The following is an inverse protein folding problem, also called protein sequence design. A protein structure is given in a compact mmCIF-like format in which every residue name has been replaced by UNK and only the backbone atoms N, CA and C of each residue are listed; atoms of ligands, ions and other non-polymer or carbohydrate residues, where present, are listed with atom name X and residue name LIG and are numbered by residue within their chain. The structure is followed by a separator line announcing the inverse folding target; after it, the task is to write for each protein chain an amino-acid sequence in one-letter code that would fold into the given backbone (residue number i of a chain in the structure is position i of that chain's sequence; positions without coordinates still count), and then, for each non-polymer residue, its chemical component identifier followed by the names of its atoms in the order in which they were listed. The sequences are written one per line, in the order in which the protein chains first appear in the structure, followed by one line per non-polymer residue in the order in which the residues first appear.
data_IF_295880011341
#
_entry.id   IF_295880011341
#
_cell.length_a   1.000
_cell.length_b   1.000
_cell.length_c   1.000
_cell.angle_alpha   90.00
_cell.angle_beta   90.00
_cell.angle_gamma   90.00
#
_symmetry.space_group_name_H-M   'P 1'
#
loop_
_entity.id
_entity.type
_entity.pdbx_description
1 polymer ?
#
# COMPACT_ATOMS: atom_id res chain seq x y z
N UNK A 1 -0.88 -2.69 22.65
CA UNK A 1 -0.74 -2.57 24.05
C UNK A 1 -0.53 -4.20 23.91
N UNK A 2 0.37 -4.85 24.39
CA UNK A 2 0.68 -6.21 24.33
C UNK A 2 0.26 -7.15 25.97
N UNK A 3 -0.01 -8.19 26.06
CA UNK A 3 -1.31 -8.91 26.77
C UNK A 3 0.10 -8.63 28.37
N UNK A 4 1.74 -8.80 28.24
CA UNK A 4 2.38 -8.26 29.72
C UNK A 4 2.07 -6.93 30.04
N UNK A 5 1.65 -5.50 28.79
CA UNK A 5 1.07 -4.15 29.16
C UNK A 5 0.37 -4.37 30.04
N UNK A 6 -1.01 -4.96 29.58
CA UNK A 6 -2.69 -5.45 29.70
C UNK A 6 -2.35 -5.90 31.56
N UNK A 7 -1.76 -7.02 31.27
CA UNK A 7 -1.56 -7.59 32.71
C UNK A 7 -0.70 -6.81 34.07
N UNK A 8 0.19 -5.71 33.28
CA UNK A 8 0.67 -5.21 34.34
C UNK A 8 -0.47 -3.63 34.83
N UNK A 9 -1.22 -3.28 33.66
CA UNK A 9 -2.06 -1.90 34.25
C UNK A 9 -2.93 -2.39 34.77
N UNK A 10 -3.47 -3.98 35.02
CA UNK A 10 -4.60 -4.38 35.73
C UNK A 10 -3.81 -4.51 37.33
N UNK A 11 -2.86 -5.25 37.83
CA UNK A 11 -1.75 -5.51 38.87
C UNK A 11 -1.58 -4.14 39.02
N UNK A 12 -1.33 -2.95 38.37
CA UNK A 12 -1.12 -1.89 39.24
C UNK A 12 -2.69 -0.61 39.28
N UNK A 13 -3.19 -1.43 39.45
CA UNK A 13 -4.75 -0.86 39.43
C UNK A 13 -5.50 -0.03 38.39
N UNK A 14 -5.10 0.28 36.93
CA UNK A 14 -5.26 0.90 35.96
C UNK A 14 -6.58 0.22 35.06
N UNK A 15 -7.89 0.96 35.37
CA UNK A 15 -8.55 0.07 34.68
C UNK A 15 -8.79 0.16 33.48
N UNK A 16 -8.82 1.66 33.39
CA UNK A 16 -8.48 2.01 31.79
C UNK A 16 -7.56 2.72 31.32
N UNK A 17 -7.19 3.13 30.12
CA UNK A 17 -6.38 3.58 29.58
C UNK A 17 -6.20 4.44 28.51
N UNK A 18 -5.87 5.93 27.96
CA UNK A 18 -5.78 6.32 27.00
C UNK A 18 -5.20 5.73 25.90
N UNK A 19 -5.78 5.11 24.59
CA UNK A 19 -4.83 4.63 23.74
C UNK A 19 -5.37 5.51 21.88
N UNK A 20 -4.44 5.31 21.20
CA UNK A 20 -4.32 5.85 20.23
C UNK A 20 -5.97 5.19 19.07
N UNK A 21 -6.63 5.81 18.26
CA UNK A 21 -7.72 5.29 17.39
C UNK A 21 -7.28 4.51 16.51
N UNK A 22 -7.98 3.63 16.24
CA UNK A 22 -7.41 2.62 14.98
C UNK A 22 -8.47 3.58 13.83
N UNK A 23 -8.07 4.04 12.85
CA UNK A 23 -8.65 4.99 11.46
C UNK A 23 -9.36 3.92 11.21
N UNK A 24 -10.56 4.36 10.71
CA UNK A 24 -11.39 4.18 9.41
C UNK A 24 -10.82 4.54 8.31
N UNK A 25 -10.60 3.72 7.10
CA UNK A 25 -10.01 3.73 5.93
C UNK A 25 -10.88 2.99 5.17
N UNK A 26 -11.22 4.09 4.14
CA UNK A 26 -12.19 3.96 3.17
C UNK A 26 -11.25 3.42 1.55
N UNK A 27 -11.78 2.48 0.73
CA UNK A 27 -10.98 1.76 0.02
C UNK A 27 -11.97 1.98 -1.49
N UNK A 28 -11.52 2.95 -2.40
CA UNK A 28 -11.82 2.77 -3.72
C UNK A 28 -11.38 2.53 -4.57
N UNK A 29 -11.89 1.73 -5.84
CA UNK A 29 -11.20 1.04 -7.08
C UNK A 29 -11.65 2.12 -7.65
N UNK A 30 -11.19 2.76 -9.03
CA UNK A 30 -11.57 3.73 -10.41
C UNK A 30 -11.11 2.16 -11.20
N UNK A 31 -11.62 2.20 -12.52
CA UNK A 31 -11.22 1.55 -13.48
C UNK A 31 -12.66 0.93 -14.50
N UNK A 32 -12.98 1.32 -15.41
CA UNK A 32 -14.03 0.54 -15.96
C UNK A 32 -14.02 -0.74 -16.53
N UNK A 33 -12.97 -1.10 -16.72
CA UNK A 33 -12.08 -2.63 -16.95
C UNK A 33 -12.03 -3.37 -15.82
N UNK A 34 -12.57 -2.72 -14.34
CA UNK A 34 -12.41 -3.95 -13.15
C UNK A 34 -14.09 -4.48 -13.37
N UNK A 35 -14.19 -5.49 -12.91
CA UNK A 35 -15.17 -6.28 -12.04
C UNK A 35 -14.71 -6.81 -10.57
N UNK A 36 -15.82 -7.53 -10.46
CA UNK A 36 -16.39 -7.95 -8.77
C UNK A 36 -15.87 -9.11 -8.83
N UNK A 37 -15.21 -9.64 -8.04
CA UNK A 37 -14.87 -10.89 -7.95
C UNK A 37 -15.78 -12.34 -8.11
N UNK A 38 -16.99 -11.72 -9.03
CA UNK A 38 -18.37 -12.79 -8.79
C UNK A 38 -18.64 -12.52 -10.19
N UNK A 39 -18.83 -13.65 -10.78
CA UNK A 39 -19.81 -14.23 -12.03
C UNK A 39 -18.44 -14.23 -13.10
N UNK A 40 -18.69 -14.08 -14.30
CA UNK A 40 -17.97 -14.02 -15.58
C UNK A 40 -17.16 -12.48 -16.17
N UNK A 41 -16.33 -12.83 -16.49
CA UNK A 41 -15.44 -11.46 -16.98
C UNK A 41 -15.83 -11.60 -18.54
N UNK A 42 -16.24 -10.77 -19.09
CA UNK A 42 -16.30 -9.91 -20.38
C UNK A 42 -14.77 -8.88 -21.09
N UNK A 43 -14.80 -9.86 -22.37
CA UNK A 43 -13.81 -9.50 -22.97
C UNK A 43 -13.37 -7.84 -22.46
N UNK A 44 -11.92 -7.95 -22.42
CA UNK A 44 -11.54 -6.85 -21.70
C UNK A 44 -11.44 -6.15 -20.03
N UNK A 45 -12.37 -6.83 -19.45
CA UNK A 45 -12.54 -6.99 -18.20
C UNK A 45 -11.35 -7.78 -17.07
N UNK A 46 -11.15 -7.78 -15.92
CA UNK A 46 -10.20 -7.94 -15.01
C UNK A 46 -10.91 -8.06 -13.40
N UNK A 47 -11.10 -8.85 -12.89
CA UNK A 47 -11.70 -8.93 -11.37
C UNK A 47 -10.22 -7.70 -10.65
N UNK A 48 -11.19 -7.41 -9.74
CA UNK A 48 -10.73 -6.25 -8.96
C UNK A 48 -9.71 -6.95 -7.81
N UNK A 49 -8.26 -7.04 -7.23
CA UNK A 49 -8.30 -7.66 -6.68
C UNK A 49 -7.06 -6.50 -5.26
N UNK A 50 -6.99 -5.17 -5.90
CA UNK A 50 -6.16 -4.05 -5.18
C UNK A 50 -6.86 -4.03 -3.56
N UNK A 51 -8.59 -3.77 -3.55
CA UNK A 51 -9.12 -3.41 -2.87
C UNK A 51 -9.15 -4.61 -1.59
N UNK A 52 -9.29 -5.84 -2.14
CA UNK A 52 -8.94 -6.88 -0.91
C UNK A 52 -7.88 -7.01 -0.49
N UNK A 53 -6.58 -7.02 -1.09
CA UNK A 53 -5.57 -7.14 -0.76
C UNK A 53 -5.12 -5.70 0.25
N UNK A 54 -5.71 -4.38 -0.08
CA UNK A 54 -5.04 -3.92 0.75
C UNK A 54 -5.90 -3.19 1.75
N UNK A 55 -6.73 -3.05 2.01
CA UNK A 55 -7.60 -3.76 3.25
C UNK A 55 -7.18 -4.70 4.42
N UNK A 56 -7.05 -5.90 3.50
CA UNK A 56 -6.25 -6.71 4.33
C UNK A 56 -4.92 -6.67 5.11
N UNK A 57 -4.07 -5.61 3.91
CA UNK A 57 -2.45 -4.73 4.86
C UNK A 57 -3.13 -3.99 5.69
N UNK A 58 -3.96 -2.89 5.92
CA UNK A 58 -4.55 -2.03 6.67
C UNK A 58 -5.02 -2.79 8.00
N UNK A 59 -5.84 -3.69 8.18
CA UNK A 59 -5.83 -4.92 8.97
C UNK A 59 -5.05 -4.93 9.47
N UNK A 60 -4.42 -5.53 9.37
CA UNK A 60 -2.73 -5.51 9.73
C UNK A 60 -1.76 -4.60 10.71
N UNK A 61 -2.22 -3.20 9.70
CA UNK A 61 -1.94 -1.78 10.53
C UNK A 61 -2.64 -1.52 11.61
N UNK A 62 -3.53 -2.43 11.97
CA UNK A 62 -4.48 -1.48 12.58
C UNK A 62 -5.76 -0.68 12.56
N UNK A 63 -5.43 -0.68 11.06
CA UNK A 63 -7.04 -0.22 10.53
C UNK A 63 -7.95 -0.92 10.43
N UNK A 64 -9.19 -0.03 10.00
CA UNK A 64 -10.67 -0.65 10.40
C UNK A 64 -11.19 -0.45 8.36
N UNK A 65 -11.04 -1.25 7.81
CA UNK A 65 -11.27 -1.20 6.43
C UNK A 65 -12.50 -1.18 5.65
N UNK A 66 -13.03 -0.23 4.90
CA UNK A 66 -14.83 -0.19 4.20
C UNK A 66 -14.32 0.00 2.82
N UNK A 67 -14.65 -1.17 2.42
CA UNK A 67 -14.68 -1.26 0.50
C UNK A 67 -15.89 -0.83 0.22
N UNK A 68 -15.74 0.14 -0.68
CA UNK A 68 -16.72 0.56 -1.78
C UNK A 68 -16.56 0.26 -3.24
N UNK A 69 -18.12 0.65 -3.63
CA UNK A 69 -18.29 -0.15 -5.01
C UNK A 69 -17.03 0.09 -6.23
N UNK A 70 -16.92 -0.68 -6.82
CA UNK A 70 -15.79 -0.57 -8.58
C UNK A 70 -17.22 0.76 -8.81
N UNK A 71 -15.96 1.87 -9.14
CA UNK A 71 -16.56 3.07 -9.68
C UNK A 71 -15.65 3.35 -10.90
N UNK A 72 -17.02 3.66 -12.13
CA UNK A 72 -16.37 3.75 -13.60
C UNK A 72 -15.61 4.86 -13.72
N UNK A 73 -14.82 5.13 -15.06
CA UNK A 73 -14.11 6.03 -15.20
C UNK A 73 -14.91 7.26 -15.27
N UNK A 74 -15.41 8.05 -14.49
CA UNK A 74 -16.00 9.37 -14.68
C UNK A 74 -15.70 10.40 -13.50
N UNK A 75 -15.65 11.40 -13.72
CA UNK A 75 -15.21 12.69 -12.59
C UNK A 75 -16.34 12.47 -11.67
N UNK A 76 -17.72 12.47 -12.29
CA UNK A 76 -18.49 12.56 -11.00
C UNK A 76 -19.13 11.64 -10.39
N UNK A 77 -18.89 9.89 -10.91
CA UNK A 77 -18.74 8.97 -10.26
C UNK A 77 -17.60 8.81 -9.09
N UNK A 78 -16.05 9.69 -9.21
CA UNK A 78 -14.58 9.82 -8.51
C UNK A 78 -15.51 10.88 -7.66
N UNK A 79 -15.78 11.75 -7.58
CA UNK A 79 -16.35 12.54 -6.36
C UNK A 79 -17.69 12.43 -5.50
N UNK A 80 -18.48 11.55 -6.17
CA UNK A 80 -19.68 11.22 -5.39
C UNK A 80 -18.65 9.77 -4.49
N UNK A 81 -17.85 8.96 -5.12
CA UNK A 81 -17.68 8.17 -4.20
C UNK A 81 -16.41 8.41 -3.31
N UNK A 82 -15.54 9.41 -3.42
CA UNK A 82 -14.47 10.26 -2.54
C UNK A 82 -15.44 11.22 -1.20
N UNK A 83 -16.60 11.69 -1.66
CA UNK A 83 -17.31 11.86 -0.91
C UNK A 83 -18.12 11.24 -0.02
N UNK A 84 -18.62 9.94 -0.09
CA UNK A 84 -18.98 8.98 0.72
C UNK A 84 -18.13 8.52 1.78
N UNK A 85 -16.88 8.25 0.52
CA UNK A 85 -15.89 7.41 1.61
C UNK A 85 -15.06 8.57 2.69
N UNK A 86 -15.08 9.78 2.05
CA UNK A 86 -14.55 10.55 3.15
C UNK A 86 -15.46 10.61 4.49
N UNK A 87 -16.77 11.22 4.39
CA UNK A 87 -18.20 11.05 5.28
C UNK A 87 -17.64 10.12 6.43
N UNK A 88 -17.87 9.08 5.77
CA UNK A 88 -17.72 7.66 6.91
C UNK A 88 -16.26 7.37 7.47
N UNK A 89 -15.06 7.63 6.86
CA UNK A 89 -13.74 6.89 7.30
C UNK A 89 -12.47 8.49 7.55
N UNK A 90 -11.24 8.25 8.15
CA UNK A 90 -10.75 9.19 8.58
C UNK A 90 -9.60 9.17 7.60
N UNK A 91 -9.46 8.29 6.66
CA UNK A 91 -8.63 8.33 5.59
C UNK A 91 -9.10 7.61 4.42
N UNK A 92 -9.01 8.03 2.99
CA UNK A 92 -8.86 7.47 2.26
C UNK A 92 -8.11 6.87 0.90
N UNK A 93 -8.48 5.61 0.49
CA UNK A 93 -7.22 5.30 -0.37
C UNK A 93 -7.74 4.98 -1.47
N UNK A 94 -6.83 5.53 -2.68
CA UNK A 94 -7.31 5.17 -4.14
C UNK A 94 -7.19 4.57 -5.16
N UNK A 95 -7.43 2.90 -5.39
CA UNK A 95 -6.50 2.43 -6.23
C UNK A 95 -6.92 2.48 -7.74
N UNK A 96 -5.91 2.89 -8.80
CA UNK A 96 -6.21 3.67 -10.19
C UNK A 96 -6.82 5.03 -10.50
N UNK A 97 -6.61 5.35 -11.22
CA UNK A 97 -6.83 7.05 -11.44
C UNK A 97 -6.17 8.05 -11.14
N UNK A 98 -4.76 7.20 -11.18
CA UNK A 98 -3.11 8.16 -10.43
C UNK A 98 -2.52 8.55 -11.48
N UNK A 99 -2.50 8.07 -12.74
CA UNK A 99 -1.62 8.07 -13.82
C UNK A 99 -1.65 9.67 -14.52
N UNK A 100 -0.85 9.73 -15.27
CA UNK A 100 -0.69 11.01 -16.99
C UNK A 100 -1.85 10.85 -17.44
N UNK A 101 -3.16 9.62 -17.45
CA UNK A 101 -3.49 9.56 -18.92
C UNK A 101 -4.80 10.40 -18.71
N UNK A 102 -5.57 10.70 -19.77
CA UNK A 102 -7.36 11.16 -19.92
C UNK A 102 -8.18 10.88 -18.63
N UNK A 103 -7.81 9.48 -18.12
CA UNK A 103 -9.24 8.52 -17.44
C UNK A 103 -8.87 8.98 -16.03
N UNK A 104 -7.37 10.08 -15.48
CA UNK A 104 -7.54 10.42 -14.27
C UNK A 104 -7.96 11.28 -13.94
N UNK A 105 -9.17 10.81 -12.82
CA UNK A 105 -10.72 11.80 -12.39
C UNK A 105 -9.51 11.88 -11.19
N UNK A 106 -8.70 11.56 -10.27
CA UNK A 106 -8.55 11.10 -8.73
C UNK A 106 -8.07 12.90 -8.18
N UNK A 107 -7.35 13.80 -9.50
CA UNK A 107 -6.53 14.47 -9.22
C UNK A 107 -8.02 15.83 -9.40
N UNK A 108 -8.67 15.46 -10.58
CA UNK A 108 -9.88 16.18 -10.51
C UNK A 108 -10.75 16.57 -9.61
N UNK A 109 -11.01 15.42 -8.67
CA UNK A 109 -12.01 14.99 -7.91
C UNK A 109 -11.41 15.73 -6.60
N UNK A 110 -10.50 15.53 -5.78
CA UNK A 110 -9.57 16.58 -4.94
C UNK A 110 -9.46 17.90 -5.28
N UNK A 111 -9.86 18.58 -6.51
CA UNK A 111 -9.93 19.61 -6.42
C UNK A 111 -10.91 20.44 -6.45
N UNK A 112 -12.14 19.67 -6.54
CA UNK A 112 -13.59 19.80 -6.99
C UNK A 112 -14.18 19.35 -5.28
N UNK A 113 -13.59 19.03 -4.70
CA UNK A 113 -13.93 18.34 -3.20
C UNK A 113 -13.42 19.40 -2.45
N UNK A 114 -12.56 20.52 -2.74
CA UNK A 114 -12.32 21.99 -1.97
C UNK A 114 -10.89 20.94 -1.33
N UNK A 115 -10.22 20.01 -1.94
CA UNK A 115 -9.12 19.32 -1.26
C UNK A 115 -7.69 20.17 -1.43
N UNK A 116 -6.55 19.30 -1.61
CA UNK A 116 -5.48 20.00 -1.43
C UNK A 116 -4.25 18.85 -2.26
N UNK A 117 -3.64 18.96 -3.08
CA UNK A 117 -2.53 18.11 -3.29
C UNK A 117 -1.03 18.46 -3.29
N UNK A 118 -0.39 17.32 -2.10
CA UNK A 118 0.70 17.33 -1.49
C UNK A 118 1.91 17.32 -2.07
N UNK A 119 1.47 16.17 -3.01
CA UNK A 119 2.39 16.21 -4.08
C UNK A 119 2.32 14.44 -5.04
N UNK A 120 2.86 14.15 -6.14
CA UNK A 120 2.46 13.93 -7.18
C UNK A 120 4.01 13.05 -7.65
N UNK A 121 3.83 11.71 -7.84
CA UNK A 121 5.20 10.80 -7.80
C UNK A 121 5.91 10.33 -7.30
N UNK A 122 6.47 9.52 -6.98
CA UNK A 122 7.64 9.00 -6.03
C UNK A 122 8.93 8.18 -6.94
N UNK A 123 9.96 8.54 -6.46
CA UNK A 123 11.55 7.97 -6.85
C UNK A 123 11.45 6.41 -7.11
N UNK A 124 10.15 5.41 -6.73
CA UNK A 124 10.30 4.20 -6.54
C UNK A 124 10.13 3.24 -7.98
N UNK A 125 10.38 1.86 -7.99
CA UNK A 125 10.21 1.02 -8.63
C UNK A 125 9.84 -0.18 -8.25
N UNK A 126 8.43 -1.03 -8.51
CA UNK A 126 7.24 -0.28 -9.08
C UNK A 126 6.98 0.89 -8.16
N UNK A 127 6.09 1.69 -8.73
CA UNK A 127 5.13 2.78 -7.93
C UNK A 127 5.42 3.85 -8.05
N UNK A 128 5.78 4.19 -9.32
CA UNK A 128 6.19 5.66 -9.36
C UNK A 128 5.11 6.49 -9.37
N UNK A 129 3.70 6.19 -9.95
CA UNK A 129 2.63 7.21 -9.97
C UNK A 129 2.37 6.77 -8.10
N UNK A 130 1.87 8.13 -7.64
CA UNK A 130 1.45 7.97 -6.25
C UNK A 130 0.80 9.40 -5.38
N UNK A 131 -0.23 10.05 -5.25
CA UNK A 131 -0.52 10.80 -4.67
C UNK A 131 -0.71 11.04 -3.21
N UNK A 132 -0.15 11.98 -2.79
CA UNK A 132 -1.09 12.47 -1.30
C UNK A 132 -1.88 13.82 -1.34
N UNK A 133 -2.57 13.47 -1.26
CA UNK A 133 -3.94 15.03 -0.99
C UNK A 133 -4.71 14.90 0.40
N UNK A 134 -5.23 15.84 0.75
CA UNK A 134 -6.31 15.96 2.10
C UNK A 134 -7.41 16.23 1.08
N UNK A 135 -8.27 16.14 2.32
CA UNK A 135 -9.97 16.77 1.36
C UNK A 135 -10.48 16.71 3.39
N UNK A 136 -11.06 18.20 3.19
CA UNK A 136 -11.30 17.95 5.16
C UNK A 136 -10.46 17.92 5.82
N UNK A 137 -9.37 17.93 6.02
CA UNK A 137 -8.22 17.70 6.76
C UNK A 137 -7.93 16.17 7.03
N UNK A 138 -8.74 15.02 6.61
CA UNK A 138 -8.26 14.04 6.04
C UNK A 138 -7.55 13.31 4.53
N UNK A 139 -6.39 12.44 5.29
CA UNK A 139 -5.45 12.28 4.21
C UNK A 139 -6.63 11.69 2.89
N UNK A 140 -5.81 11.75 1.88
CA UNK A 140 -6.27 10.73 0.63
C UNK A 140 -4.33 10.40 0.59
N UNK A 141 -4.93 9.05 0.28
CA UNK A 141 -3.73 8.29 -0.75
C UNK A 141 -3.90 7.43 -1.68
N UNK A 142 -3.47 8.52 -2.96
CA UNK A 142 -4.09 7.62 -4.38
C UNK A 142 -3.02 6.58 -5.17
N UNK A 143 -2.68 5.37 -4.88
CA UNK A 143 -1.92 3.95 -5.53
C UNK A 143 -2.16 3.69 -6.61
N UNK A 144 -0.92 3.14 -7.52
CA UNK A 144 -1.42 2.74 -9.05
C UNK A 144 -2.32 2.00 -8.85
N UNK A 145 -3.03 1.22 -10.18
CA UNK A 145 -3.39 0.55 -10.59
C UNK A 145 -2.91 -1.02 -10.30
N UNK A 146 -1.83 -1.19 -11.12
CA UNK A 146 -0.86 -2.00 -10.78
C UNK A 146 -0.53 -2.75 -9.51
N UNK A 147 -1.11 -3.80 -9.33
CA UNK A 147 -1.00 -4.43 -7.62
C UNK A 147 0.17 -4.49 -7.10
N UNK A 148 1.52 -4.61 -7.74
CA UNK A 148 2.63 -4.48 -7.07
C UNK A 148 3.06 -3.38 -6.49
N UNK A 149 2.78 -2.14 -7.68
CA UNK A 149 3.03 -1.05 -7.36
C UNK A 149 1.81 -0.69 -5.90
N UNK A 150 0.75 -0.80 -6.07
CA UNK A 150 0.00 -0.30 -4.98
C UNK A 150 0.67 -1.21 -3.56
N UNK A 151 0.94 -2.29 -3.71
CA UNK A 151 1.73 -2.99 -2.21
C UNK A 151 2.66 -2.55 -2.14
N UNK A 152 3.63 -2.18 -2.73
CA UNK A 152 4.58 -1.57 -2.32
C UNK A 152 5.06 -0.15 -2.14
N UNK A 153 3.72 1.13 -2.95
CA UNK A 153 3.45 2.65 -2.11
C UNK A 153 2.60 2.48 -0.96
N UNK A 154 1.97 1.29 -0.51
CA UNK A 154 1.12 1.09 0.40
C UNK A 154 1.96 1.05 1.38
N UNK A 155 3.39 -0.17 1.56
CA UNK A 155 4.24 -0.85 2.72
C UNK A 155 4.97 0.67 2.86
N UNK A 156 5.53 1.37 1.77
CA UNK A 156 6.22 2.21 2.01
C UNK A 156 5.47 3.70 2.68
N UNK A 157 4.72 4.29 2.39
CA UNK A 157 3.63 5.55 1.76
C UNK A 157 2.80 5.53 3.33
N UNK A 158 2.14 4.49 2.90
CA UNK A 158 0.39 4.33 3.24
C UNK A 158 0.74 3.87 5.04
N UNK A 159 0.95 2.53 5.02
CA UNK A 159 1.41 1.88 6.51
C UNK A 159 1.87 2.71 7.53
N UNK A 160 2.74 3.63 7.01
CA UNK A 160 3.29 4.36 8.29
C UNK A 160 2.57 5.63 8.42
N UNK A 161 1.89 6.21 7.58
CA UNK A 161 1.13 7.16 7.86
C UNK A 161 -0.01 6.72 9.14
N UNK A 162 -0.44 5.26 8.46
CA UNK A 162 -2.07 5.05 9.53
C UNK A 162 -1.20 4.73 11.07
N UNK A 163 -0.45 3.94 11.15
CA UNK A 163 0.60 3.66 12.19
C UNK A 163 0.74 5.47 13.15
N UNK A 164 1.07 6.46 12.25
CA UNK A 164 1.15 7.73 12.85
C UNK A 164 -0.10 8.29 13.16
N UNK A 165 -1.30 7.93 12.51
CA UNK A 165 -2.55 8.22 13.11
C UNK A 165 -2.68 7.61 14.11
N UNK A 166 -2.34 6.69 14.50
CA UNK A 166 -2.35 5.63 15.96
C UNK A 166 -1.30 6.57 17.19
N UNK A 167 -0.79 7.27 16.58
CA UNK A 167 0.21 7.69 17.99
C UNK A 167 1.65 6.44 17.56
N UNK A 168 1.62 5.79 17.18
CA UNK A 168 2.80 4.80 16.70
C UNK A 168 3.93 5.57 16.86
N UNK A 169 5.25 5.02 17.77
CA UNK A 169 6.39 5.54 17.49
C UNK A 169 7.56 5.15 17.13
N UNK A 170 7.22 3.79 16.28
CA UNK A 170 7.85 2.87 14.95
C UNK A 170 6.76 2.56 14.30
N UNK A 171 7.28 3.66 12.92
CA UNK A 171 6.45 3.25 11.75
C UNK A 171 7.31 2.84 10.61
N UNK A 172 8.84 2.29 11.06
CA UNK A 172 8.97 1.67 9.87
C UNK A 172 8.60 -0.09 9.59
N UNK A 173 9.14 -0.39 8.37
CA UNK A 173 9.36 -2.04 8.51
C UNK A 173 10.25 -2.86 9.23
N UNK A 174 9.98 -3.90 9.46
CA UNK A 174 11.10 -5.03 10.02
C UNK A 174 11.67 -4.92 9.14
N UNK A 175 12.73 -5.11 9.23
CA UNK A 175 13.89 -6.43 7.97
C UNK A 175 14.61 -7.14 9.06
N UNK A 176 14.66 -8.52 8.28
CA UNK A 176 15.48 -9.55 8.29
C UNK A 176 16.38 -9.93 7.65
N UNK A 177 17.86 -9.51 8.43
CA UNK A 177 19.55 -9.40 7.50
C UNK A 177 19.35 -11.15 6.96
N UNK A 178 19.75 -11.16 5.79
CA UNK A 178 19.54 -12.01 4.88
C UNK A 178 21.16 -12.26 3.66
N UNK A 179 21.33 -12.98 3.20
CA UNK A 179 22.44 -13.20 2.12
C UNK A 179 22.20 -13.98 0.72
N UNK A 180 22.13 -12.73 -0.19
CA UNK A 180 21.49 -13.04 -1.66
C UNK A 180 22.31 -14.58 -2.29
N UNK A 181 21.50 -15.22 -2.51
CA UNK A 181 21.46 -16.65 -3.37
C UNK A 181 22.48 -16.29 -4.84
N UNK A 182 22.03 -15.05 -5.51
CA UNK A 182 22.23 -14.51 -7.03
C UNK A 182 22.75 -13.07 -6.61
N UNK A 183 23.23 -12.36 -7.50
CA UNK A 183 23.37 -11.40 -7.73
C UNK A 183 22.12 -10.57 -8.47
N UNK A 184 22.08 -9.59 -8.28
CA UNK A 184 21.15 -8.50 -8.50
C UNK A 184 21.41 -6.86 -9.04
N UNK A 185 20.98 -6.54 -9.48
CA UNK A 185 21.27 -5.25 -10.26
C UNK A 185 20.08 -4.48 -10.26
N UNK A 186 20.60 -3.31 -10.31
CA UNK A 186 18.80 -1.83 -10.29
C UNK A 186 20.18 -0.94 -11.34
N UNK A 187 20.00 -1.31 -12.55
CA UNK A 187 20.61 0.17 -13.77
C UNK A 187 19.59 1.42 -13.42
N UNK A 188 18.73 1.29 -13.29
CA UNK A 188 17.77 2.58 -13.10
C UNK A 188 17.78 3.76 -12.50
N UNK A 189 17.49 4.69 -12.41
CA UNK A 189 17.58 5.85 -11.96
C UNK A 189 16.89 5.76 -10.41
N UNK A 190 15.58 5.12 -10.30
CA UNK A 190 14.82 4.63 -9.37
C UNK A 190 15.02 3.75 -8.02
N UNK A 191 15.17 3.92 -6.75
CA UNK A 191 15.12 2.67 -5.84
C UNK A 191 14.51 1.68 -6.54
N UNK A 192 14.68 0.21 -6.48
CA UNK A 192 13.88 -0.75 -7.03
C UNK A 192 13.50 -1.85 -5.79
N UNK A 193 12.11 -1.88 -5.23
CA UNK A 193 12.23 -2.99 -4.53
C UNK A 193 11.65 -4.31 -5.30
N UNK A 194 12.46 -5.38 -4.92
CA UNK A 194 12.47 -6.62 -5.71
C UNK A 194 11.88 -7.55 -4.84
N UNK A 195 11.05 -7.88 -5.47
CA UNK A 195 10.41 -8.86 -4.99
C UNK A 195 11.03 -10.55 -4.53
N UNK A 196 11.09 -11.15 -3.15
CA UNK A 196 12.27 -12.15 -2.49
C UNK A 196 11.63 -12.67 -2.03
N UNK A 197 12.13 -14.34 -1.91
CA UNK A 197 11.74 -14.85 -0.78
C UNK A 197 13.14 -14.91 0.11
N UNK A 198 13.17 -14.91 1.35
CA UNK A 198 13.67 -15.13 2.23
C UNK A 198 13.63 -16.47 3.14
N UNK A 199 14.09 -17.30 2.98
CA UNK A 199 13.99 -18.85 3.97
C UNK A 199 14.35 -18.44 5.66
N UNK A 200 14.70 -19.64 6.51
CA UNK A 200 14.85 -20.03 7.42
C UNK A 200 16.28 -19.66 7.83
N UNK A 201 17.16 -19.92 6.80
CA UNK A 201 18.67 -20.15 6.80
C UNK A 201 18.86 -18.56 6.78
N UNK A 202 18.11 -17.68 5.96
CA UNK A 202 18.56 -16.57 5.87
C UNK A 202 18.94 -16.39 4.36
N UNK A 203 18.91 -17.28 3.36
CA UNK A 203 19.41 -17.35 2.25
C UNK A 203 17.78 -16.59 1.38
N UNK A 204 18.32 -15.33 0.58
CA UNK A 204 17.61 -14.26 -0.41
C UNK A 204 17.53 -14.91 -1.57
N UNK A 205 16.10 -14.61 -1.95
CA UNK A 205 16.40 -15.31 -3.59
C UNK A 205 15.12 -14.75 -3.89
N UNK A 206 15.28 -14.19 -5.61
CA UNK A 206 14.65 -12.89 -5.93
C UNK A 206 13.62 -13.63 -6.46
N UNK A 207 12.06 -13.61 -6.98
CA UNK A 207 11.05 -14.08 -7.29
C UNK A 207 10.79 -13.81 -8.74
N UNK A 208 10.74 -15.46 -9.72
CA UNK A 208 10.56 -15.34 -10.92
C UNK A 208 9.50 -14.26 -11.34
N UNK A 209 9.58 -13.05 -12.38
CA UNK A 209 8.99 -12.28 -13.07
C UNK A 209 8.97 -10.62 -11.99
N UNK A 210 9.28 -9.87 -12.58
CA UNK A 210 9.04 -8.71 -11.28
C UNK A 210 8.33 -7.58 -12.11
N UNK A 211 7.59 -8.09 -12.84
CA UNK A 211 6.00 -7.12 -13.78
C UNK A 211 5.49 -6.65 -12.38
N UNK A 212 4.77 -5.16 -12.75
CA UNK A 212 4.21 -4.83 -11.86
C UNK A 212 2.80 -5.46 -11.41
N UNK A 213 2.89 -5.78 -12.60
CA UNK A 213 0.97 -6.51 -12.83
C UNK A 213 0.89 -8.05 -12.29
N UNK A 214 2.37 -8.54 -11.87
CA UNK A 214 2.49 -10.23 -11.59
C UNK A 214 2.47 -9.98 -10.18
N UNK A 215 0.92 -10.76 -9.65
CA UNK A 215 0.30 -11.03 -8.44
C UNK A 215 1.14 -12.34 -8.39
N UNK A 216 0.81 -13.23 -8.98
CA UNK A 216 1.18 -14.75 -8.58
C UNK A 216 2.83 -14.52 -8.29
N UNK A 217 3.76 -13.77 -8.95
CA UNK A 217 4.96 -13.64 -7.70
C UNK A 217 5.18 -13.11 -6.59
N UNK A 218 3.96 -11.65 -6.31
CA UNK A 218 3.76 -10.96 -5.29
C UNK A 218 3.33 -12.22 -4.16
N UNK A 219 2.37 -13.10 -4.64
CA UNK A 219 1.78 -13.77 -3.21
C UNK A 219 3.14 -15.21 -3.26
N UNK A 220 3.99 -15.37 -3.72
CA UNK A 220 5.05 -16.39 -3.25
C UNK A 220 6.42 -15.73 -2.98
N UNK A 221 6.38 -14.34 -2.57
CA UNK A 221 7.30 -13.15 -2.09
C UNK A 221 7.01 -13.50 -0.82
N UNK A 222 7.80 -12.93 0.60
CA UNK A 222 8.14 -13.32 1.76
C UNK A 222 8.38 -12.00 2.27
N UNK A 223 9.08 -11.07 0.57
CA UNK A 223 9.98 -9.86 1.31
C UNK A 223 10.43 -8.97 0.12
N UNK A 224 10.61 -7.75 0.22
CA UNK A 224 11.05 -6.39 -0.41
C UNK A 224 12.79 -6.53 -0.38
N UNK A 225 13.14 -6.40 -1.33
CA UNK A 225 14.64 -5.67 -1.33
C UNK A 225 15.07 -4.54 -1.97
N UNK A 226 15.10 -4.02 -1.12
CA UNK A 226 15.80 -2.21 -1.69
C UNK A 226 16.83 -1.84 -2.47
N UNK A 227 16.72 -1.98 -3.54
CA UNK A 227 18.48 -2.08 -4.17
C UNK A 227 18.22 -0.48 -4.86
N UNK A 228 19.37 0.24 -4.19
CA UNK A 228 19.07 1.80 -4.44
C UNK A 228 19.49 1.78 -6.47
N UNK A 229 19.67 2.83 -7.06
CA UNK A 229 19.52 3.76 -8.82
C UNK A 229 20.77 3.12 -8.34
N UNK A 230 20.87 2.99 -9.81
CA UNK A 230 22.90 2.56 -10.77
C UNK A 230 23.60 1.73 -10.00
N UNK A 231 23.00 0.72 -9.06
CA UNK A 231 23.49 -0.17 -7.90
C UNK A 231 23.45 -1.97 -8.63
N UNK A 232 24.69 -2.83 -7.86
CA UNK A 232 24.66 -4.04 -8.17
C UNK A 232 25.28 -4.81 -6.86
N UNK A 233 24.39 -5.70 -6.18
CA UNK A 233 24.30 -6.34 -4.98
C UNK A 233 25.57 -8.04 -5.78
N UNK A 234 26.59 -8.01 -5.47
CA UNK A 234 27.04 -9.69 -5.37
C UNK A 234 26.13 -10.66 -4.77
N UNK A 235 26.60 -11.92 -5.27
CA UNK A 235 25.90 -12.99 -4.47
C UNK A 235 26.87 -12.85 -3.53
N UNK A 236 26.14 -13.56 -2.09
CA UNK A 236 26.70 -14.02 -1.20
C UNK A 236 26.68 -12.72 -0.01
N UNK A 237 26.27 -11.30 -0.98
CA UNK A 237 25.96 -9.75 -0.16
C UNK A 237 25.36 -9.93 0.85
N UNK A 238 25.33 -9.34 2.06
CA UNK A 238 24.44 -9.09 3.06
C UNK A 238 23.74 -7.84 2.68
N UNK A 239 22.17 -8.21 3.18
CA UNK A 239 21.16 -7.50 2.91
C UNK A 239 19.97 -7.54 3.68
N UNK A 240 19.30 -6.34 4.11
CA UNK A 240 17.96 -6.39 4.39
C UNK A 240 16.67 -6.29 3.74
N UNK A 241 16.23 -7.58 4.10
CA UNK A 241 14.95 -8.09 3.74
C UNK A 241 13.65 -7.08 4.45
N UNK A 242 12.32 -6.35 3.97
CA UNK A 242 11.92 -5.80 4.13
C UNK A 242 10.55 -6.85 4.10
N UNK A 243 10.42 -7.18 5.43
CA UNK A 243 9.06 -8.18 5.51
C UNK A 243 7.63 -7.66 4.89
N UNK A 244 6.62 -8.47 4.32
CA UNK A 244 5.57 -7.92 3.81
C UNK A 244 4.58 -8.37 4.49
N UNK A 245 4.43 -9.49 5.62
CA UNK A 245 3.36 -10.00 6.07
C UNK A 245 3.72 -9.87 7.49
N UNK A 246 3.38 -8.52 8.38
CA UNK A 246 3.68 -8.25 9.19
C UNK A 246 2.75 -7.30 10.59
#
# INVERSE_FOLDING_TARGET
ITAGAIGLLAATGNEQVEVGCRPGIGFVATGSELAEPTGKLKPGEIFESNRAMLASMSEKANGRPTLYPIVPDSLDSTVAAMEWAFAENDAVITSGGVSVGDHDHVKPAIEQLGGSLNFWRVAVKPGKPFVLGQIGGKPLFGLPGNPVSALVTYLLMVRPALLAMQGASKLGLAKRPGRLAKALANGGDRRHFVRVTIDDEGEVTSTAGQGSHMLGSLARANGLLDIPPNSRLAKGAEVGVILIDQ
#
